data_IF_638386381094
#
_entry.id   IF_638386381094
#
_cell.length_a   1.000
_cell.length_b   1.000
_cell.length_c   1.000
_cell.angle_alpha   90.00
_cell.angle_beta   90.00
_cell.angle_gamma   90.00
#
_symmetry.space_group_name_H-M   'P 1'
#
loop_
_entity.id
_entity.type
_entity.pdbx_description
1 polymer ?
#
# COMPACT_ATOMS: atom_id res chain seq x y z
N UNK A 1 -40.18 -24.96 -29.44
CA UNK A 1 -39.80 -22.73 -29.65
C UNK A 1 -39.57 -22.18 -27.94
N UNK A 2 -40.69 -22.28 -27.41
CA UNK A 2 -40.46 -21.94 -26.12
C UNK A 2 -39.25 -22.24 -25.03
N UNK A 3 -38.86 -23.72 -25.04
CA UNK A 3 -38.07 -24.23 -24.27
C UNK A 3 -36.77 -24.06 -24.64
N UNK A 4 -36.41 -23.39 -25.97
CA UNK A 4 -35.68 -23.23 -26.71
C UNK A 4 -35.34 -21.55 -26.36
N UNK A 5 -35.76 -20.55 -26.47
CA UNK A 5 -36.14 -19.62 -26.01
C UNK A 5 -35.65 -19.40 -24.25
N UNK A 6 -36.52 -19.91 -23.55
CA UNK A 6 -36.13 -19.84 -22.11
C UNK A 6 -34.45 -20.69 -21.55
N UNK A 7 -33.83 -21.68 -22.69
CA UNK A 7 -32.58 -21.46 -22.38
C UNK A 7 -31.68 -21.07 -22.91
N UNK A 8 -31.80 -20.10 -24.21
CA UNK A 8 -31.35 -18.62 -24.63
C UNK A 8 -31.14 -18.03 -23.54
N UNK A 9 -31.77 -17.53 -22.90
CA UNK A 9 -32.40 -16.63 -21.90
C UNK A 9 -31.61 -17.10 -20.87
N UNK A 10 -31.53 -18.08 -20.21
CA UNK A 10 -30.75 -18.81 -19.24
C UNK A 10 -29.15 -18.92 -19.54
N UNK A 11 -28.71 -19.35 -20.35
CA UNK A 11 -27.63 -18.99 -21.04
C UNK A 11 -27.34 -17.21 -21.30
N UNK A 12 -28.02 -16.44 -21.17
CA UNK A 12 -27.48 -14.94 -21.32
C UNK A 12 -27.63 -14.66 -20.16
N UNK A 13 -28.48 -14.55 -19.02
CA UNK A 13 -27.91 -14.43 -17.77
C UNK A 13 -27.21 -15.40 -16.82
N UNK A 14 -27.17 -16.52 -17.61
CA UNK A 14 -25.19 -16.89 -17.22
C UNK A 14 -24.12 -16.26 -17.54
N UNK A 15 -24.11 -15.97 -18.82
CA UNK A 15 -23.16 -14.99 -19.36
C UNK A 15 -22.73 -13.62 -18.33
N UNK A 16 -24.02 -12.86 -18.54
CA UNK A 16 -24.00 -11.80 -17.70
C UNK A 16 -23.70 -12.06 -15.95
N UNK A 17 -23.92 -13.14 -15.71
CA UNK A 17 -22.81 -13.26 -14.14
C UNK A 17 -21.73 -13.42 -14.09
N UNK A 18 -21.11 -14.35 -15.32
CA UNK A 18 -19.75 -14.45 -15.48
C UNK A 18 -19.05 -13.21 -15.87
N UNK A 19 -19.85 -12.73 -16.81
CA UNK A 19 -18.84 -11.13 -16.65
C UNK A 19 -19.11 -10.10 -15.68
N UNK A 20 -20.03 -10.32 -14.94
CA UNK A 20 -19.95 -9.73 -13.34
C UNK A 20 -18.95 -10.08 -12.35
N UNK A 21 -19.07 -11.48 -12.26
CA UNK A 21 -17.83 -11.76 -11.64
C UNK A 21 -16.42 -11.61 -12.41
N UNK A 22 -16.36 -11.78 -13.28
CA UNK A 22 -14.83 -11.14 -14.45
C UNK A 22 -14.78 -9.92 -13.84
N UNK A 23 -15.93 -8.74 -13.86
CA UNK A 23 -15.19 -7.77 -13.79
C UNK A 23 -15.02 -7.14 -11.78
N UNK A 24 -16.24 -8.14 -10.70
CA UNK A 24 -15.58 -8.31 -9.54
C UNK A 24 -14.15 -8.27 -9.29
N UNK A 25 -13.84 -9.65 -9.70
CA UNK A 25 -12.21 -10.37 -9.30
C UNK A 25 -11.59 -9.22 -9.94
N UNK A 26 -11.70 -8.82 -10.95
CA UNK A 26 -10.84 -7.30 -11.25
C UNK A 26 -10.62 -6.57 -10.50
N UNK A 27 -12.01 -6.05 -10.15
CA UNK A 27 -12.06 -4.54 -9.06
C UNK A 27 -11.30 -5.47 -8.07
N UNK A 28 -11.12 -6.32 -7.95
CA UNK A 28 -10.45 -7.42 -6.18
C UNK A 28 -9.31 -7.51 -6.68
N UNK A 29 -8.43 -7.45 -7.47
CA UNK A 29 -6.88 -7.16 -8.14
C UNK A 29 -6.47 -5.83 -7.78
N UNK A 30 -7.22 -4.25 -8.89
CA UNK A 30 -7.24 -3.46 -8.39
C UNK A 30 -6.96 -3.00 -7.32
N UNK A 31 -7.69 -3.30 -6.42
CA UNK A 31 -7.65 -3.25 -5.11
C UNK A 31 -6.59 -3.34 -4.26
N UNK A 32 -6.55 -5.03 -4.46
CA UNK A 32 -5.05 -5.33 -3.80
C UNK A 32 -3.86 -4.79 -4.27
N UNK A 33 -4.03 -4.41 -5.43
CA UNK A 33 -2.65 -3.35 -6.11
C UNK A 33 -2.66 -1.95 -5.01
N UNK A 34 -3.47 -1.03 -5.38
CA UNK A 34 -3.62 0.07 -4.82
C UNK A 34 -3.40 0.13 -3.38
N UNK A 35 -3.86 -1.09 -2.73
CA UNK A 35 -3.45 -1.49 -1.03
C UNK A 35 -2.01 -1.77 -1.05
N UNK A 36 -1.20 -2.20 -2.14
CA UNK A 36 0.01 -2.96 -1.75
C UNK A 36 1.19 -1.27 -2.26
N UNK A 37 0.50 -0.59 -3.25
CA UNK A 37 1.34 0.85 -3.28
C UNK A 37 1.26 1.72 -2.26
N UNK A 38 -0.35 1.75 -1.78
CA UNK A 38 -0.34 2.53 -0.73
C UNK A 38 0.84 2.26 0.33
N UNK A 39 0.63 0.54 0.61
CA UNK A 39 1.61 0.39 2.10
C UNK A 39 2.99 0.90 2.01
N UNK A 40 3.35 0.56 0.33
CA UNK A 40 4.70 0.94 0.00
C UNK A 40 4.70 2.73 0.56
N UNK A 41 4.04 3.20 -0.58
CA UNK A 41 4.18 4.94 -0.36
C UNK A 41 4.25 5.59 1.32
N UNK A 42 3.54 4.67 2.04
CA UNK A 42 2.95 5.43 3.71
C UNK A 42 4.06 5.03 4.22
N UNK A 43 5.20 4.33 4.12
CA UNK A 43 6.65 3.70 4.70
C UNK A 43 7.52 4.97 4.49
N UNK A 44 7.82 4.66 2.99
CA UNK A 44 8.51 5.93 2.12
C UNK A 44 8.38 7.03 2.86
N UNK A 45 6.90 7.61 2.43
CA UNK A 45 6.80 9.13 3.25
C UNK A 45 7.34 9.94 3.98
N UNK A 46 7.78 9.14 5.48
CA UNK A 46 7.98 9.71 6.40
C UNK A 46 9.39 9.49 6.50
N UNK A 47 9.91 8.03 5.70
CA UNK A 47 11.43 7.53 5.71
C UNK A 47 11.72 9.03 4.54
N UNK A 48 11.32 9.46 3.58
CA UNK A 48 12.06 10.51 2.61
C UNK A 48 12.11 11.77 3.13
N UNK A 49 10.81 12.27 4.21
CA UNK A 49 11.09 13.52 4.42
C UNK A 49 11.66 13.51 5.82
N UNK A 50 12.13 12.59 6.74
CA UNK A 50 13.51 12.77 7.35
C UNK A 50 14.50 12.69 6.61
N UNK A 51 14.63 12.02 5.31
CA UNK A 51 15.71 11.80 4.48
C UNK A 51 16.50 13.72 3.46
N UNK A 52 15.03 14.10 2.94
CA UNK A 52 15.16 15.43 2.56
C UNK A 52 15.11 16.80 3.79
N UNK A 53 15.27 16.66 4.75
CA UNK A 53 15.48 17.68 5.87
C UNK A 53 17.04 16.72 6.07
N UNK A 54 17.58 15.95 6.24
CA UNK A 54 18.59 16.01 7.02
C UNK A 54 19.87 16.27 5.31
N UNK A 55 19.64 16.26 4.31
CA UNK A 55 19.44 16.59 3.30
C UNK A 55 19.81 17.89 2.54
N UNK A 56 19.01 18.65 3.37
CA UNK A 56 19.56 19.86 3.31
C UNK A 56 20.69 20.42 3.85
N UNK A 57 21.67 21.30 3.41
CA UNK A 57 22.75 21.54 4.16
C UNK A 57 22.89 22.81 4.79
N UNK A 58 22.32 22.13 5.75
CA UNK A 58 22.22 23.09 7.16
C UNK A 58 23.61 23.12 8.01
N UNK A 59 24.62 24.11 7.78
CA UNK A 59 25.89 24.60 8.12
C UNK A 59 25.97 24.33 9.53
N UNK A 60 24.69 24.32 10.79
CA UNK A 60 24.67 24.49 11.46
C UNK A 60 23.64 23.44 12.37
N UNK A 61 23.53 22.74 12.06
CA UNK A 61 22.93 21.63 12.78
C UNK A 61 23.57 20.99 14.55
N UNK A 62 23.56 21.58 15.22
CA UNK A 62 23.70 20.88 16.40
C UNK A 62 23.85 19.29 17.13
N UNK A 63 22.76 18.86 16.37
CA UNK A 63 22.57 17.43 16.52
C UNK A 63 24.30 16.40 15.77
N UNK A 64 24.56 17.07 14.44
CA UNK A 64 25.70 16.60 14.08
C UNK A 64 27.14 16.71 14.86
N UNK A 65 27.40 18.25 15.70
CA UNK A 65 28.47 17.56 16.72
C UNK A 65 28.27 17.18 17.81
N UNK A 66 27.73 16.21 17.91
CA UNK A 66 26.94 15.61 19.01
C UNK A 66 27.74 13.81 18.41
N UNK A 67 28.52 13.01 19.04
CA UNK A 67 29.09 11.98 18.55
C UNK A 67 28.44 10.91 17.89
N UNK A 68 27.06 10.94 18.69
CA UNK A 68 26.19 9.95 18.66
C UNK A 68 25.10 10.76 17.74
N UNK A 69 25.11 11.43 17.25
CA UNK A 69 23.70 11.97 16.03
C UNK A 69 23.36 11.32 15.12
N UNK A 70 24.44 10.78 14.11
CA UNK A 70 24.16 9.84 12.91
C UNK A 70 23.54 8.46 13.64
N UNK A 71 23.88 7.76 14.88
CA UNK A 71 22.97 6.77 15.21
C UNK A 71 21.79 7.14 16.18
N UNK A 72 21.72 7.99 16.36
CA UNK A 72 20.34 8.58 16.70
C UNK A 72 18.96 8.65 15.54
N UNK A 73 19.54 9.36 14.48
CA UNK A 73 18.56 9.17 13.22
C UNK A 73 18.40 8.07 12.43
N UNK A 74 19.13 6.65 12.76
CA UNK A 74 19.20 5.67 12.59
C UNK A 74 18.50 4.80 13.01
N UNK A 75 18.29 4.93 14.94
CA UNK A 75 17.53 4.98 15.65
C UNK A 75 15.39 5.26 14.96
N UNK A 76 15.60 6.29 15.18
CA UNK A 76 14.49 7.13 14.70
C UNK A 76 14.19 6.26 13.46
N UNK A 77 15.37 5.94 12.51
CA UNK A 77 14.65 5.21 10.86
C UNK A 77 14.39 3.95 11.15
N UNK A 78 14.85 3.17 12.03
CA UNK A 78 14.66 1.83 12.42
C UNK A 78 13.51 1.86 13.39
N UNK A 79 12.96 2.14 13.94
CA UNK A 79 12.07 2.50 14.98
C UNK A 79 10.56 3.26 14.39
N UNK A 80 10.62 4.32 13.27
CA UNK A 80 9.37 4.49 12.22
C UNK A 80 9.11 3.18 11.30
N UNK A 81 10.28 2.38 10.86
CA UNK A 81 10.04 1.69 10.25
C UNK A 81 9.42 0.41 10.80
N UNK A 82 10.19 0.02 11.88
CA UNK A 82 9.35 -0.96 12.87
C UNK A 82 8.11 -0.52 13.18
N UNK A 83 7.67 0.73 13.36
CA UNK A 83 6.64 0.89 13.95
C UNK A 83 5.52 0.66 13.02
N UNK A 84 5.51 1.36 11.85
CA UNK A 84 4.73 0.97 10.46
C UNK A 84 4.26 -0.47 10.30
N UNK A 85 5.53 -1.37 10.17
CA UNK A 85 5.42 -2.79 9.87
C UNK A 85 4.30 -3.56 11.01
N UNK A 86 4.62 -3.19 12.05
CA UNK A 86 4.02 -3.62 13.05
C UNK A 86 2.31 -2.75 13.07
N UNK A 87 2.46 -1.62 13.10
CA UNK A 87 0.86 -1.01 12.49
C UNK A 87 0.21 -1.62 11.52
N UNK A 88 0.81 -2.28 9.96
CA UNK A 88 0.40 -2.96 9.06
C UNK A 88 0.08 -4.10 9.17
N UNK A 89 0.81 -4.89 10.47
CA UNK A 89 0.51 -6.26 10.72
C UNK A 89 -0.59 -6.97 11.36
N UNK A 90 -0.43 -5.42 12.01
CA UNK A 90 -1.66 -5.55 13.31
C UNK A 90 -3.01 -5.56 12.70
N UNK A 91 -3.11 -4.39 11.59
CA UNK A 91 -4.54 -3.79 10.91
C UNK A 91 -4.76 -4.87 9.38
N UNK A 92 -3.99 -6.00 10.09
CA UNK A 92 -4.63 -7.38 8.80
C UNK A 92 -4.56 -6.85 7.41
N UNK A 93 -3.41 -5.96 7.41
CA UNK A 93 -3.61 -5.39 5.92
C UNK A 93 -2.70 -6.07 5.17
N UNK A 94 -1.66 -7.44 5.09
CA UNK A 94 -1.48 -8.47 4.79
C UNK A 94 -2.34 -9.64 4.70
#
# INVERSE_FOLDING_TARGET
>A
CLTLIDNSDMILSSLESETNLFFSVQGHRMNQVMKTLTIVATIFIPLTFIAGIYGMNFTNMPELEWKYGYFGIWMIFILIFLGMVTYFRRKRWF
#
